data_IF_740233936073
#
_entry.id   IF_740233936073
#
_cell.length_a   1.000
_cell.length_b   1.000
_cell.length_c   1.000
_cell.angle_alpha   90.00
_cell.angle_beta   90.00
_cell.angle_gamma   90.00
#
_symmetry.space_group_name_H-M   'P 1'
#
loop_
_entity.id
_entity.type
_entity.pdbx_description
1 polymer ?
#
# COMPACT_ATOMS: atom_id res chain seq x y z
N UNK A 1 16.13 -9.33 -2.16
CA UNK A 1 14.54 -9.51 -1.26
C UNK A 1 13.53 -9.02 -1.73
N UNK A 2 13.74 -7.55 -1.76
CA UNK A 2 12.66 -7.06 -2.15
C UNK A 2 12.12 -7.76 -3.61
N UNK A 3 12.63 -7.54 -4.65
CA UNK A 3 12.14 -7.71 -6.00
C UNK A 3 10.93 -9.47 -5.80
N UNK A 4 11.89 -10.63 -4.78
CA UNK A 4 11.50 -11.67 -4.43
C UNK A 4 9.83 -11.69 -3.75
N UNK A 5 9.84 -10.30 -3.03
CA UNK A 5 8.78 -10.17 -2.32
C UNK A 5 7.93 -9.71 -3.46
N UNK A 6 7.94 -9.08 -3.98
CA UNK A 6 7.33 -8.09 -5.20
C UNK A 6 6.76 -9.37 -6.33
N UNK A 7 7.75 -10.07 -5.97
CA UNK A 7 7.33 -11.23 -7.37
C UNK A 7 6.56 -12.48 -6.84
N UNK A 8 6.81 -12.46 -5.45
CA UNK A 8 5.54 -13.53 -4.78
C UNK A 8 4.21 -12.35 -4.46
N UNK A 9 4.11 -11.52 -4.09
CA UNK A 9 3.13 -11.03 -4.12
C UNK A 9 1.92 -10.85 -5.13
N UNK A 10 2.76 -10.28 -6.18
CA UNK A 10 2.38 -10.46 -7.89
C UNK A 10 1.78 -11.80 -8.38
N UNK A 11 2.30 -12.85 -8.08
CA UNK A 11 2.16 -14.19 -8.54
C UNK A 11 0.47 -14.33 -7.35
N UNK A 12 0.72 -14.43 -5.98
CA UNK A 12 -1.15 -14.67 -5.34
C UNK A 12 -1.52 -13.42 -5.85
N UNK A 13 -1.76 -12.32 -6.36
CA UNK A 13 -2.44 -11.63 -6.99
C UNK A 13 -3.34 -12.51 -7.82
N UNK A 14 -2.12 -12.85 -8.86
CA UNK A 14 -2.75 -13.46 -10.15
C UNK A 14 -3.29 -14.53 -9.96
N UNK A 15 -2.77 -15.64 -8.99
CA UNK A 15 -4.03 -16.46 -8.41
C UNK A 15 -5.06 -16.56 -7.99
N UNK A 16 -5.27 -15.38 -7.24
CA UNK A 16 -6.21 -14.96 -6.47
C UNK A 16 -7.28 -14.59 -8.07
N UNK A 17 -7.05 -13.76 -9.02
CA UNK A 17 -7.56 -13.24 -9.79
C UNK A 17 -8.01 -14.43 -10.68
N UNK A 18 -7.29 -15.58 -11.12
CA UNK A 18 -8.08 -16.71 -12.02
C UNK A 18 -8.45 -17.55 -11.36
N UNK A 19 -8.63 -17.35 -9.79
CA UNK A 19 -9.63 -18.57 -9.22
C UNK A 19 -10.89 -18.00 -8.76
N UNK A 20 -10.99 -16.50 -8.37
CA UNK A 20 -11.86 -16.04 -7.46
C UNK A 20 -12.24 -15.49 -8.84
N UNK A 21 -14.14 -14.69 -8.38
CA UNK A 21 -14.50 -13.76 -9.07
C UNK A 21 -14.65 -12.56 -9.04
N UNK A 22 -14.00 -12.16 -8.28
CA UNK A 22 -13.83 -10.74 -7.81
C UNK A 22 -12.46 -10.22 -7.51
N UNK A 23 -11.79 -9.91 -8.66
CA UNK A 23 -9.94 -8.96 -9.15
C UNK A 23 -9.85 -8.46 -7.28
N UNK A 24 -8.69 -8.90 -6.90
CA UNK A 24 -8.07 -8.00 -5.69
C UNK A 24 -6.57 -7.51 -6.62
N UNK A 25 -6.22 -6.54 -6.42
CA UNK A 25 -5.24 -5.67 -5.91
C UNK A 25 -4.45 -5.38 -5.20
N UNK A 26 -3.41 -5.99 -4.51
CA UNK A 26 -2.69 -6.23 -3.25
C UNK A 26 -1.75 -4.92 -3.36
N UNK A 27 -1.72 -3.70 -2.28
CA UNK A 27 -1.04 -2.21 -2.39
C UNK A 27 -0.44 -2.40 -1.26
N UNK A 28 0.68 -1.26 -0.57
CA UNK A 28 0.77 -0.89 0.39
C UNK A 28 2.30 -1.25 0.72
N UNK A 29 2.80 -1.46 1.71
CA UNK A 29 4.37 -2.20 1.84
C UNK A 29 4.05 -3.67 1.13
N UNK A 30 3.25 -4.58 1.17
CA UNK A 30 3.50 -5.67 0.84
C UNK A 30 3.44 -6.30 -0.70
N UNK A 31 2.80 -5.08 -1.68
CA UNK A 31 3.01 -4.72 -3.20
C UNK A 31 4.12 -4.06 -3.14
N UNK A 32 4.45 -3.23 -2.89
CA UNK A 32 5.90 -2.32 -2.82
C UNK A 32 7.24 -3.14 -2.69
N UNK A 33 6.97 -4.33 -2.02
CA UNK A 33 8.11 -5.67 -1.02
C UNK A 33 8.67 -4.62 -0.17
N UNK A 34 8.18 -3.53 0.61
CA UNK A 34 9.11 -2.36 1.84
C UNK A 34 8.49 -3.44 2.76
N UNK A 35 7.32 -4.25 3.12
CA UNK A 35 7.35 -4.93 4.19
C UNK A 35 7.83 -5.97 4.25
N UNK A 36 8.13 -6.15 5.57
CA UNK A 36 8.43 -7.79 5.47
C UNK A 36 7.29 -8.65 5.53
N UNK A 37 7.26 -10.05 5.79
CA UNK A 37 6.35 -11.02 5.57
C UNK A 37 5.04 -11.02 7.15
N UNK A 38 6.03 -10.69 7.78
CA UNK A 38 5.73 -11.27 9.09
C UNK A 38 5.04 -9.77 9.84
N UNK A 39 5.31 -8.38 9.48
CA UNK A 39 5.26 -6.99 9.41
C UNK A 39 4.44 -6.51 8.51
N UNK A 40 3.29 -5.13 9.01
CA UNK A 40 2.14 -5.06 8.31
C UNK A 40 0.87 -5.59 8.03
N UNK A 41 0.16 -5.19 8.21
CA UNK A 41 -1.10 -4.88 7.48
C UNK A 41 -0.93 -5.48 6.24
N UNK A 42 -1.60 -6.28 5.50
CA UNK A 42 -2.16 -6.49 3.99
C UNK A 42 -2.72 -5.57 3.52
N UNK A 43 -2.90 -4.52 2.68
CA UNK A 43 -3.63 -3.54 1.69
C UNK A 43 -4.40 -4.41 0.80
N UNK A 44 -5.45 -4.85 0.77
CA UNK A 44 -6.06 -4.97 -0.76
C UNK A 44 -7.60 -3.79 -1.34
N UNK A 45 -7.15 -4.30 -2.40
CA UNK A 45 -7.99 -3.10 -3.10
C UNK A 45 -9.01 -4.42 -4.09
N UNK A 46 -10.56 -4.73 -3.41
CA UNK A 46 -11.39 -5.64 -3.89
C UNK A 46 -12.17 -4.59 -5.41
N UNK A 47 -11.73 -5.32 -6.31
CA UNK A 47 -12.63 -4.48 -7.53
C UNK A 47 -13.97 -5.03 -7.58
N UNK A 48 -14.99 -4.28 -7.86
CA UNK A 48 -16.24 -4.51 -7.90
C UNK A 48 -16.46 -4.72 -9.51
N UNK A 49 -16.67 -6.06 -10.10
CA UNK A 49 -16.68 -6.18 -10.92
C UNK A 49 -18.22 -5.81 -11.62
N UNK A 50 -18.59 -5.50 -13.28
CA UNK A 50 -19.42 -5.02 -13.71
C UNK A 50 -20.25 -3.78 -13.43
N UNK A 51 -19.28 -2.53 -12.30
CA UNK A 51 -19.25 -1.34 -12.07
C UNK A 51 -18.20 -0.79 -12.67
N UNK A 52 -18.14 0.34 -13.37
CA UNK A 52 -17.83 1.08 -14.06
C UNK A 52 -17.91 2.90 -14.21
N UNK A 53 -16.70 3.63 -13.06
CA UNK A 53 -17.33 5.14 -13.00
C UNK A 53 -16.19 5.55 -14.55
N UNK A 54 -17.19 6.75 -14.91
CA UNK A 54 -16.16 7.47 -16.08
C UNK A 54 -16.56 8.49 -16.16
N UNK A 55 -15.39 9.42 -17.10
CA UNK A 55 -16.09 10.92 -17.09
C UNK A 55 -17.47 11.21 -17.84
N UNK A 56 -18.16 12.32 -18.22
CA UNK A 56 -18.86 12.16 -18.63
C UNK A 56 -19.16 12.31 -20.35
N UNK A 57 -17.93 12.60 -20.77
CA UNK A 57 -17.40 12.33 -22.10
C UNK A 57 -17.12 11.37 -22.69
N UNK A 58 -16.83 10.18 -21.43
CA UNK A 58 -15.87 8.79 -21.63
C UNK A 58 -17.56 7.50 -22.20
N UNK A 59 -17.47 6.76 -23.44
CA UNK A 59 -18.35 6.00 -23.42
C UNK A 59 -17.63 4.68 -22.72
N UNK A 60 -18.17 4.26 -22.54
CA UNK A 60 -18.01 2.30 -22.07
C UNK A 60 -19.28 1.58 -22.18
N UNK A 61 -18.99 0.36 -22.03
CA UNK A 61 -20.10 -0.97 -21.75
C UNK A 61 -19.57 -1.51 -20.60
N UNK A 62 -20.67 -1.59 -19.67
CA UNK A 62 -20.40 -2.35 -18.30
C UNK A 62 -22.47 -2.30 -17.91
N UNK A 63 -22.37 -3.17 -17.30
CA UNK A 63 -23.45 -3.62 -16.41
C UNK A 63 -24.28 -1.91 -15.69
N UNK A 64 -23.08 -1.81 -14.89
CA UNK A 64 -23.78 -0.34 -14.32
C UNK A 64 -22.47 0.32 -14.74
N UNK A 65 -23.22 2.05 -14.55
CA UNK A 65 -22.01 2.91 -15.15
C UNK A 65 -22.60 4.07 -14.19
N UNK A 66 -21.40 4.73 -13.56
CA UNK A 66 -21.75 6.22 -12.98
C UNK A 66 -20.97 7.12 -13.86
N UNK A 67 -21.45 7.91 -13.70
CA UNK A 67 -20.50 9.80 -14.22
C UNK A 67 -19.45 10.23 -13.20
N UNK A 68 -18.61 10.68 -13.11
CA UNK A 68 -17.71 10.69 -12.58
C UNK A 68 -18.21 12.60 -11.86
N UNK A 69 -18.97 13.18 -11.47
CA UNK A 69 -19.03 14.58 -10.92
C UNK A 69 -17.86 15.34 -9.81
N UNK A 70 -17.32 15.64 -10.67
CA UNK A 70 -16.26 16.71 -10.10
C UNK A 70 -15.87 17.54 -9.07
N UNK A 71 -17.89 18.60 -9.85
CA UNK A 71 -18.34 19.69 -9.52
C UNK A 71 -18.55 19.71 -7.93
N UNK A 72 -17.63 21.17 -7.47
CA UNK A 72 -17.48 21.31 -5.87
C UNK A 72 -16.86 20.52 -5.05
N UNK A 73 -16.12 19.46 -5.63
CA UNK A 73 -15.45 18.28 -4.95
C UNK A 73 -14.13 18.60 -4.99
N UNK A 74 -13.51 18.09 -4.04
CA UNK A 74 -11.79 18.46 -3.57
C UNK A 74 -10.90 17.88 -4.80
N UNK A 75 -9.81 18.83 -5.06
CA UNK A 75 -9.28 17.91 -6.08
C UNK A 75 -9.02 16.60 -6.16
N UNK A 76 -8.94 15.52 -6.64
CA UNK A 76 -9.11 14.27 -7.05
C UNK A 76 -10.07 13.39 -6.09
N UNK A 77 -10.95 14.65 -5.74
CA UNK A 77 -12.38 13.68 -5.24
C UNK A 77 -13.53 13.59 -6.34
N UNK A 78 -14.24 12.74 -6.11
CA UNK A 78 -15.75 12.84 -7.18
C UNK A 78 -17.02 12.22 -6.36
N UNK A 79 -18.05 12.78 -6.81
CA UNK A 79 -19.35 11.99 -6.79
C UNK A 79 -19.62 11.24 -7.87
N UNK A 80 -20.14 10.41 -7.88
CA UNK A 80 -20.64 9.52 -8.56
C UNK A 80 -22.21 9.51 -8.88
N UNK A 81 -22.76 9.58 -10.13
CA UNK A 81 -23.95 9.99 -10.23
C UNK A 81 -24.39 8.38 -11.25
N UNK A 82 -25.18 8.02 -11.10
CA UNK A 82 -25.71 6.56 -12.05
C UNK A 82 -26.66 7.22 -12.59
N UNK A 83 -26.12 6.58 -13.95
CA UNK A 83 -26.38 6.58 -15.34
C UNK A 83 -27.09 5.41 -15.78
N UNK A 84 -26.79 4.07 -15.73
CA UNK A 84 -27.34 2.88 -16.13
C UNK A 84 -26.57 1.93 -15.37
N UNK A 85 -28.14 1.03 -15.13
CA UNK A 85 -27.95 -0.02 -13.77
C UNK A 85 -28.48 -1.16 -14.37
N UNK A 86 -28.03 -2.05 -15.08
CA UNK A 86 -28.69 -3.30 -15.04
C UNK A 86 -28.18 -4.68 -14.53
N UNK A 87 -27.96 -4.69 -13.60
CA UNK A 87 -27.43 -5.40 -12.42
C UNK A 87 -28.47 -5.35 -11.45
N UNK A 88 -29.58 -6.16 -11.43
CA UNK A 88 -30.22 -6.63 -9.84
C UNK A 88 -29.54 -6.84 -8.87
N UNK A 89 -28.23 -7.61 -8.41
CA UNK A 89 -27.58 -7.09 -7.64
C UNK A 89 -27.00 -6.11 -6.90
N UNK A 90 -26.63 -5.27 -7.97
CA UNK A 90 -26.29 -3.73 -7.59
C UNK A 90 -27.12 -2.91 -6.90
N UNK A 91 -28.37 -2.93 -8.04
CA UNK A 91 -29.92 -2.36 -7.71
C UNK A 91 -30.27 -2.57 -6.03
N UNK A 92 -30.19 -4.01 -5.53
CA UNK A 92 -30.25 -4.18 -3.96
C UNK A 92 -29.65 -3.72 -2.97
N UNK A 93 -28.45 -2.92 -3.33
CA UNK A 93 -27.42 -2.80 -2.50
C UNK A 93 -26.95 -0.98 -2.67
N UNK A 94 -27.67 -0.29 -3.60
CA UNK A 94 -27.37 0.65 -4.28
C UNK A 94 -28.45 2.08 -3.37
N UNK A 95 -27.41 2.74 -2.58
CA UNK A 95 -27.78 3.85 -1.69
C UNK A 95 -28.15 5.33 -2.72
N UNK A 96 -29.14 5.66 -2.77
CA UNK A 96 -28.78 7.07 -3.80
C UNK A 96 -29.26 8.11 -3.40
N UNK A 97 -28.70 8.78 -2.95
CA UNK A 97 -29.77 10.69 -2.62
C UNK A 97 -29.27 11.52 -3.57
N UNK A 98 -29.95 11.74 -4.48
CA UNK A 98 -30.32 12.87 -5.55
C UNK A 98 -29.36 12.66 -6.57
N UNK A 99 -29.64 11.41 -7.00
CA UNK A 99 -29.07 10.14 -7.53
C UNK A 99 -27.31 10.06 -7.91
N UNK A 100 -26.92 10.26 -6.96
CA UNK A 100 -25.21 9.92 -6.70
C UNK A 100 -25.57 9.32 -5.53
N UNK A 101 -24.24 8.33 -6.11
CA UNK A 101 -24.07 6.94 -4.79
C UNK A 101 -23.53 7.21 -3.35
N UNK A 102 -24.22 7.00 -2.34
CA UNK A 102 -23.82 7.48 -0.91
C UNK A 102 -22.61 6.27 -0.61
N UNK A 103 -21.45 6.60 -0.21
CA UNK A 103 -20.12 6.03 0.61
C UNK A 103 -20.51 5.19 1.22
N UNK A 104 -21.00 4.77 1.70
CA UNK A 104 -21.93 3.63 2.72
C UNK A 104 -22.18 2.99 1.52
N UNK A 105 -22.01 2.74 0.40
CA UNK A 105 -22.14 1.64 -0.51
C UNK A 105 -20.81 0.36 -0.10
N UNK A 106 -21.51 -0.59 0.06
CA UNK A 106 -20.65 -1.65 0.47
C UNK A 106 -20.89 -3.51 -0.84
N UNK A 107 -20.25 -3.38 -0.94
CA UNK A 107 -20.71 -5.08 -2.05
C UNK A 107 -19.49 -6.34 -1.38
N UNK A 108 -20.92 -6.87 -0.85
CA UNK A 108 -20.19 -8.13 -0.46
C UNK A 108 -19.65 -7.96 0.64
N UNK A 109 -20.24 -8.26 2.23
CA UNK A 109 -19.31 -7.74 3.26
C UNK A 109 -19.76 -9.13 4.42
N UNK A 110 -18.85 -9.97 4.09
CA UNK A 110 -18.98 -11.50 5.02
C UNK A 110 -18.66 -10.94 6.19
N UNK A 111 -19.20 -11.40 7.58
CA UNK A 111 -18.68 -11.48 8.75
C UNK A 111 -17.47 -12.14 8.85
N UNK A 112 -17.39 -13.21 8.25
CA UNK A 112 -15.71 -14.09 8.23
C UNK A 112 -15.41 -14.02 6.30
N UNK A 113 -14.10 -14.40 6.08
CA UNK A 113 -13.71 -14.31 5.22
C UNK A 113 -12.33 -15.54 4.86
N UNK A 114 -11.80 -15.93 4.11
CA UNK A 114 -10.43 -16.82 4.09
C UNK A 114 -9.60 -16.34 3.42
N UNK A 115 -8.43 -15.91 4.46
CA UNK A 115 -7.12 -15.41 3.72
C UNK A 115 -6.13 -16.20 2.78
N UNK A 116 -4.85 -15.56 3.06
CA UNK A 116 -3.87 -16.57 2.04
C UNK A 116 -3.62 -17.63 2.10
N UNK A 117 -3.83 -18.15 3.36
CA UNK A 117 -3.31 -19.41 3.94
C UNK A 117 -4.72 -20.38 4.19
N UNK A 118 -5.74 -19.92 3.81
CA UNK A 118 -6.80 -21.00 4.00
C UNK A 118 -7.28 -20.68 5.68
N UNK A 119 -7.32 -19.62 6.16
CA UNK A 119 -7.54 -19.10 7.36
C UNK A 119 -8.37 -18.78 7.22
N UNK A 120 -9.75 -19.13 7.92
CA UNK A 120 -10.94 -17.69 8.81
C UNK A 120 -10.60 -16.50 9.40
N UNK A 121 -10.44 -15.37 8.45
CA UNK A 121 -10.52 -14.12 9.45
C UNK A 121 -11.51 -13.60 9.61
N UNK A 122 -11.98 -12.65 10.75
CA UNK A 122 -12.93 -12.29 11.16
C UNK A 122 -12.83 -11.16 11.16
N UNK A 123 -13.88 -10.36 10.93
CA UNK A 123 -14.20 -8.53 10.77
C UNK A 123 -14.03 -8.21 12.15
N UNK A 124 -13.13 -7.23 11.83
CA UNK A 124 -12.66 -6.47 13.35
C UNK A 124 -13.36 -5.25 13.03
N UNK A 125 -13.50 -4.12 14.00
CA UNK A 125 -14.00 -2.98 14.17
C UNK A 125 -13.24 -2.10 13.17
N UNK A 126 -14.08 -1.43 11.90
CA UNK A 126 -14.03 -0.48 11.48
C UNK A 126 -13.15 0.23 11.55
N UNK A 127 -11.97 1.06 10.87
CA UNK A 127 -10.85 1.92 10.73
C UNK A 127 -10.41 2.86 9.50
N UNK A 128 -11.75 3.96 9.48
CA UNK A 128 -11.58 4.30 7.72
C UNK A 128 -12.30 4.35 6.94
N UNK A 129 -11.92 4.09 5.80
CA UNK A 129 -12.69 3.43 5.01
C UNK A 129 -12.44 1.63 4.83
N UNK A 130 -11.61 1.48 4.89
CA UNK A 130 -11.19 -0.25 5.04
C UNK A 130 -12.00 -0.66 6.06
N UNK A 131 -12.06 -2.37 5.50
CA UNK A 131 -12.85 -3.07 6.53
C UNK A 131 -11.70 -4.22 7.30
N UNK A 132 -11.37 -3.96 7.90
CA UNK A 132 -10.31 -4.67 8.76
C UNK A 132 -10.62 -5.85 9.25
N UNK A 133 -10.00 -7.20 8.10
CA UNK A 133 -10.26 -8.82 9.19
C UNK A 133 -8.62 -9.19 9.10
N UNK A 134 -8.95 -10.06 10.75
CA UNK A 134 -7.80 -10.61 11.17
C UNK A 134 -8.03 -11.65 12.13
N UNK A 135 -6.61 -12.24 12.21
CA UNK A 135 -6.33 -13.07 13.25
C UNK A 135 -5.06 -12.71 13.63
N UNK A 136 -5.04 -13.91 14.68
CA UNK A 136 -3.47 -13.93 15.62
C UNK A 136 -2.19 -13.58 14.91
N UNK A 137 -2.23 -13.84 13.75
CA UNK A 137 -0.96 -14.01 12.82
C UNK A 137 -0.70 -12.82 11.82
N UNK A 138 -2.28 -12.05 11.87
CA UNK A 138 -2.37 -11.47 10.29
C UNK A 138 -3.80 -10.17 10.16
N UNK A 139 -3.43 -9.08 9.69
CA UNK A 139 -4.14 -8.07 9.66
C UNK A 139 -4.44 -7.76 8.40
N UNK A 140 -5.98 -7.62 7.44
CA UNK A 140 -5.70 -7.32 6.34
C UNK A 140 -7.14 -6.14 6.45
N UNK A 141 -6.54 -5.38 5.45
CA UNK A 141 -7.31 -3.96 5.52
C UNK A 141 -7.58 -3.96 4.20
N UNK A 142 -8.79 -4.48 3.63
CA UNK A 142 -10.09 -4.37 2.62
C UNK A 142 -10.51 -3.40 2.27
N UNK A 143 -10.38 -2.64 1.37
CA UNK A 143 -11.24 -1.54 0.68
C UNK A 143 -11.40 -1.73 -0.58
N UNK A 144 -12.89 -1.80 -1.08
CA UNK A 144 -13.50 -1.70 -1.99
C UNK A 144 -13.41 -0.73 -3.14
N UNK A 145 -13.23 -0.91 -4.26
CA UNK A 145 -12.56 0.08 -5.41
C UNK A 145 -13.79 -0.52 -6.86
N UNK A 146 -14.20 0.72 -7.38
CA UNK A 146 -14.99 0.90 -8.16
C UNK A 146 -14.46 1.07 -9.62
N UNK A 147 -13.54 0.66 -10.60
CA UNK A 147 -13.33 1.15 -11.70
C UNK A 147 -13.47 2.24 -12.07
N UNK A 148 -12.56 3.30 -12.54
CA UNK A 148 -12.66 4.30 -12.79
C UNK A 148 -11.98 4.89 -13.90
N UNK A 149 -12.54 5.42 -14.91
CA UNK A 149 -11.70 5.72 -16.71
C UNK A 149 -12.05 7.10 -16.45
N UNK A 150 -10.64 7.86 -16.24
CA UNK A 150 -10.65 9.46 -16.29
C UNK A 150 -9.45 9.69 -16.74
N UNK A 151 -9.41 9.78 -18.60
CA UNK A 151 -8.36 9.89 -19.23
C UNK A 151 -7.76 11.57 -18.55
N UNK A 152 -9.11 12.67 -18.69
CA UNK A 152 -8.01 14.54 -17.96
C UNK A 152 -7.23 14.20 -17.04
N UNK A 153 -7.39 12.90 -15.96
CA UNK A 153 -6.69 13.13 -14.71
C UNK A 153 -5.19 12.37 -15.05
N UNK A 154 -5.14 11.29 -15.56
CA UNK A 154 -4.02 10.56 -16.04
C UNK A 154 -2.99 11.14 -17.35
N UNK A 155 -3.90 11.61 -18.50
CA UNK A 155 -3.30 12.50 -19.59
C UNK A 155 -2.61 13.22 -18.65
N UNK A 156 -3.36 14.31 -18.19
CA UNK A 156 -2.33 15.48 -17.26
C UNK A 156 -1.43 15.14 -16.52
N UNK A 157 -1.29 13.91 -15.89
CA UNK A 157 -0.54 13.26 -15.49
C UNK A 157 0.63 13.49 -16.19
N UNK A 158 0.39 12.00 -17.38
CA UNK A 158 1.07 11.61 -18.26
C UNK A 158 2.28 13.06 -19.34
N UNK A 159 1.24 13.95 -19.31
CA UNK A 159 2.06 15.36 -20.15
C UNK A 159 2.67 15.83 -19.30
N UNK A 160 2.94 16.27 -17.90
CA UNK A 160 4.02 16.65 -17.13
C UNK A 160 5.32 16.61 -17.85
N UNK A 161 5.67 17.55 -17.54
CA UNK A 161 7.40 18.25 -18.13
C UNK A 161 8.17 17.49 -16.81
N UNK A 162 8.87 16.53 -16.95
CA UNK A 162 9.62 16.62 -16.83
C UNK A 162 11.68 16.21 -16.18
N UNK A 163 11.86 17.18 -15.89
CA UNK A 163 12.97 17.73 -16.04
C UNK A 163 14.66 16.63 -16.11
N UNK A 164 14.23 15.59 -15.09
CA UNK A 164 15.16 14.57 -15.35
C UNK A 164 14.96 13.45 -15.47
N UNK A 165 13.66 13.59 -16.59
CA UNK A 165 13.26 11.80 -16.82
C UNK A 165 12.66 10.87 -16.36
N UNK A 166 12.69 10.73 -14.68
CA UNK A 166 12.36 10.29 -14.38
C UNK A 166 10.47 10.58 -13.82
N UNK A 167 9.47 9.54 -14.19
CA UNK A 167 9.46 8.04 -14.60
C UNK A 167 9.91 8.40 -15.90
N UNK A 168 10.77 7.12 -16.64
CA UNK A 168 11.12 7.22 -18.25
C UNK A 168 9.54 7.29 -19.07
N UNK A 169 9.86 6.98 -20.39
CA UNK A 169 8.48 7.83 -21.43
C UNK A 169 8.12 6.32 -21.44
N UNK A 170 8.32 5.03 -21.51
CA UNK A 170 8.05 3.67 -21.56
C UNK A 170 7.20 3.89 -20.49
N UNK A 171 7.36 3.97 -18.89
CA UNK A 171 6.81 3.70 -18.12
C UNK A 171 5.70 4.80 -18.01
N UNK A 172 5.77 6.18 -18.21
CA UNK A 172 4.55 6.70 -18.36
C UNK A 172 3.22 6.52 -19.23
N UNK A 173 4.06 5.85 -20.15
CA UNK A 173 2.97 5.35 -21.21
C UNK A 173 2.34 3.58 -20.44
N UNK A 174 2.86 3.00 -20.09
CA UNK A 174 2.43 1.99 -19.34
C UNK A 174 1.46 2.27 -18.35
N UNK A 175 1.99 3.15 -17.58
CA UNK A 175 0.75 4.24 -16.48
C UNK A 175 -0.72 4.82 -17.33
N UNK A 176 -0.04 5.59 -18.28
CA UNK A 176 -1.26 6.28 -19.13
C UNK A 176 -2.57 5.36 -19.79
N UNK A 177 -2.25 3.91 -19.59
CA UNK A 177 -2.99 3.17 -20.26
C UNK A 177 -3.43 2.32 -19.12
N UNK A 178 -3.50 2.53 -17.46
CA UNK A 178 -3.88 1.93 -16.45
C UNK A 178 -5.00 2.89 -16.65
N UNK A 179 -6.16 2.00 -16.10
CA UNK A 179 -7.28 2.09 -15.30
C UNK A 179 -7.27 2.59 -13.67
N UNK A 180 -7.65 3.98 -13.36
CA UNK A 180 -7.52 4.03 -11.66
C UNK A 180 -9.00 3.44 -10.98
N UNK A 181 -8.99 3.71 -9.67
CA UNK A 181 -10.11 2.91 -9.31
C UNK A 181 -10.83 4.55 -8.45
N UNK A 182 -11.95 4.16 -8.18
CA UNK A 182 -12.67 5.24 -7.09
C UNK A 182 -12.57 4.58 -5.66
N UNK A 183 -12.38 4.84 -4.64
CA UNK A 183 -13.24 3.88 -3.34
C UNK A 183 -13.66 4.96 -2.20
N UNK A 184 -14.49 4.42 -1.01
CA UNK A 184 -15.46 5.45 -0.56
C UNK A 184 -14.78 6.01 0.87
N UNK A 185 -14.25 6.73 0.15
CA UNK A 185 -13.01 7.86 1.13
C UNK A 185 -13.30 9.39 0.55
N UNK A 186 -14.39 10.68 1.71
CA UNK A 186 -14.42 11.43 1.70
C UNK A 186 -13.37 12.34 1.49
N UNK A 187 -12.83 13.77 1.78
CA UNK A 187 -12.15 14.87 2.24
C UNK A 187 -12.74 15.05 3.35
N UNK A 188 -12.12 15.58 4.70
CA UNK A 188 -12.77 15.88 5.77
C UNK A 188 -13.36 17.29 5.79
N UNK A 189 -12.65 18.15 4.78
CA UNK A 189 -13.43 19.52 4.30
C UNK A 189 -14.72 19.11 3.31
N UNK A 190 -15.12 18.27 2.98
CA UNK A 190 -16.30 18.17 1.92
C UNK A 190 -17.67 18.68 2.15
N UNK A 191 -17.86 19.46 1.28
CA UNK A 191 -19.58 19.58 1.18
C UNK A 191 -20.40 18.30 0.76
N UNK A 192 -20.11 17.06 0.88
CA UNK A 192 -21.06 15.95 0.37
C UNK A 192 -20.60 14.60 1.18
N UNK A 193 -19.76 14.76 2.39
CA UNK A 193 -18.87 14.18 3.15
C UNK A 193 -19.52 12.38 3.36
N UNK A 194 -21.02 12.23 2.68
CA UNK A 194 -21.85 10.99 2.69
C UNK A 194 -21.65 11.00 1.04
N UNK A 195 -21.32 11.46 0.46
CA UNK A 195 -21.43 10.94 -1.43
C UNK A 195 -20.26 11.17 -1.90
N UNK A 196 -19.37 11.55 -1.08
CA UNK A 196 -17.63 12.04 -1.85
C UNK A 196 -17.02 10.63 -1.94
N UNK A 197 -16.30 10.41 -2.92
CA UNK A 197 -15.58 9.27 -3.41
C UNK A 197 -14.09 9.34 -3.97
N UNK A 198 -12.62 8.75 -3.47
CA UNK A 198 -11.62 9.25 -3.65
C UNK A 198 -11.12 8.67 -4.60
N UNK A 199 -10.66 9.26 -6.05
CA UNK A 199 -9.87 8.65 -7.24
C UNK A 199 -8.53 8.38 -6.60
N UNK A 200 -7.96 6.75 -6.98
CA UNK A 200 -6.60 6.50 -6.74
C UNK A 200 -5.97 5.38 -8.28
N UNK A 201 -4.99 5.82 -8.43
CA UNK A 201 -4.11 4.75 -9.32
C UNK A 201 -3.17 4.23 -8.49
N UNK A 202 -3.59 2.87 -7.63
CA UNK A 202 -3.17 1.73 -7.03
C UNK A 202 -1.84 1.54 -7.74
N UNK A 203 -2.45 0.74 -9.07
CA UNK A 203 -1.56 -0.07 -9.64
C UNK A 203 -0.25 1.23 -10.35
N UNK A 204 -0.46 2.13 -10.93
CA UNK A 204 0.31 3.28 -11.33
C UNK A 204 1.01 3.14 -10.46
N UNK A 205 1.10 3.82 -8.60
CA UNK A 205 1.62 3.70 -7.57
C UNK A 205 3.25 2.57 -7.42
N UNK A 206 2.28 1.70 -7.62
CA UNK A 206 3.37 0.41 -7.28
C UNK A 206 4.49 0.07 -8.46
N UNK A 207 3.66 0.61 -9.71
CA UNK A 207 4.84 0.47 -11.04
C UNK A 207 6.03 1.57 -10.85
N UNK A 208 5.37 2.80 -10.05
CA UNK A 208 6.67 3.76 -9.71
C UNK A 208 7.52 3.27 -8.69
N UNK A 209 7.08 2.61 -7.28
CA UNK A 209 7.80 1.96 -6.54
C UNK A 209 8.31 1.43 -7.49
N UNK A 210 8.05 -0.05 -8.49
CA UNK A 210 9.05 -0.22 -8.57
C UNK A 210 10.17 -0.27 -9.69
N UNK A 211 9.77 0.77 -10.16
CA UNK A 211 10.92 1.36 -10.93
C UNK A 211 11.88 2.31 -10.39
N UNK A 212 12.17 2.41 -9.14
CA UNK A 212 12.88 3.29 -8.37
C UNK A 212 14.32 2.46 -8.45
N UNK A 213 15.16 3.07 -8.77
CA UNK A 213 16.75 1.93 -8.61
C UNK A 213 16.99 1.87 -7.00
N UNK A 214 18.03 1.09 -6.79
CA UNK A 214 18.62 0.49 -5.20
C UNK A 214 18.79 1.72 -4.48
N UNK A 215 19.46 2.67 -4.59
CA UNK A 215 19.41 4.08 -3.76
C UNK A 215 18.15 4.50 -3.54
N UNK A 216 17.63 4.62 -4.25
CA UNK A 216 15.92 5.59 -4.54
C UNK A 216 15.64 4.47 -3.41
N UNK A 217 15.13 3.10 -4.03
CA UNK A 217 14.40 2.50 -2.52
C UNK A 217 15.22 2.39 -1.03
N UNK A 218 16.26 2.64 -1.50
CA UNK A 218 16.88 2.95 0.40
C UNK A 218 16.51 4.22 1.04
N UNK A 219 16.20 5.05 0.31
CA UNK A 219 16.03 6.73 0.46
C UNK A 219 14.33 6.50 1.42
N UNK A 220 14.07 5.56 0.10
CA UNK A 220 12.36 5.31 0.09
C UNK A 220 12.25 4.60 1.81
N UNK A 221 12.95 3.53 2.17
CA UNK A 221 12.25 3.00 3.38
C UNK A 221 13.06 3.91 4.39
N UNK A 222 14.10 4.62 4.28
CA UNK A 222 14.91 5.46 5.40
C UNK A 222 13.72 6.40 6.20
N UNK A 223 13.11 7.05 4.81
CA UNK A 223 12.12 7.95 5.34
C UNK A 223 11.17 7.25 5.74
N UNK A 224 10.74 6.15 4.96
CA UNK A 224 9.17 5.56 5.64
C UNK A 224 9.74 5.49 7.57
N UNK A 225 10.57 4.48 7.46
CA UNK A 225 11.18 4.40 9.02
C UNK A 225 11.41 5.52 9.79
N UNK A 226 11.91 6.32 9.38
CA UNK A 226 12.01 8.09 10.41
C UNK A 226 10.58 8.83 10.90
N UNK A 227 9.63 8.51 9.47
CA UNK A 227 8.12 8.74 10.02
C UNK A 227 7.45 7.72 10.60
N UNK A 228 7.84 6.72 10.78
CA UNK A 228 6.92 5.60 11.40
C UNK A 228 7.43 5.99 12.83
N UNK A 229 8.87 5.83 13.41
CA UNK A 229 9.43 5.93 14.14
C UNK A 229 9.12 7.56 15.44
N UNK A 230 9.05 8.59 14.81
CA UNK A 230 9.87 9.70 14.65
C UNK A 230 8.43 11.06 14.12
N UNK A 231 7.92 10.85 13.57
CA UNK A 231 6.86 11.80 13.04
C UNK A 231 5.14 11.49 13.15
N UNK A 232 5.17 9.78 12.86
CA UNK A 232 3.70 9.48 13.28
C UNK A 232 3.36 9.51 14.51
N UNK A 233 4.17 9.43 15.48
CA UNK A 233 4.01 9.58 16.89
C UNK A 233 3.34 10.82 17.40
N UNK A 234 3.68 11.95 16.46
CA UNK A 234 3.42 13.44 16.73
C UNK A 234 2.28 13.66 15.84
N UNK A 235 2.05 12.98 14.91
CA UNK A 235 0.68 13.26 13.93
C UNK A 235 0.54 11.97 13.18
N UNK A 236 -0.87 11.25 13.47
CA UNK A 236 -0.96 9.93 12.76
C UNK A 236 -1.06 9.73 11.43
N UNK A 237 -0.79 11.97 10.57
CA UNK A 237 -1.23 11.61 9.26
C UNK A 237 0.14 11.64 8.26
N UNK A 238 0.91 11.37 9.23
CA UNK A 238 2.16 11.11 8.78
C UNK A 238 2.62 9.67 8.24
N UNK A 239 2.09 9.25 7.29
CA UNK A 239 1.74 7.52 6.63
C UNK A 239 3.09 7.71 5.54
N UNK A 240 3.12 6.20 5.69
CA UNK A 240 3.95 5.67 4.04
C UNK A 240 3.34 6.30 2.85
N UNK A 241 2.31 6.85 2.85
CA UNK A 241 1.68 7.05 1.92
C UNK A 241 2.08 8.81 1.36
N UNK A 242 1.95 9.87 2.69
CA UNK A 242 3.09 10.77 2.56
C UNK A 242 4.11 10.73 2.71
N UNK A 243 5.27 10.02 2.94
CA UNK A 243 6.61 9.55 2.16
C UNK A 243 6.93 9.19 1.19
N UNK A 244 5.91 8.41 0.48
CA UNK A 244 5.79 8.40 -0.90
C UNK A 244 6.26 9.22 -1.42
N UNK A 245 4.97 9.64 -1.78
CA UNK A 245 5.35 11.42 -2.83
C UNK A 245 5.75 12.40 -2.73
N UNK A 246 6.72 12.68 -1.20
CA UNK A 246 7.57 12.78 -1.05
C UNK A 246 8.62 12.68 -1.97
N UNK A 247 9.25 11.30 -1.68
CA UNK A 247 10.32 10.34 -2.49
C UNK A 247 10.29 10.55 -4.05
N UNK A 248 8.68 10.37 -4.43
CA UNK A 248 8.67 10.64 -6.23
C UNK A 248 8.66 11.79 -6.34
N UNK A 249 8.33 12.74 -5.30
CA UNK A 249 8.65 14.78 -6.40
C UNK A 249 10.27 14.77 -5.64
N UNK A 250 10.93 14.43 -4.99
CA UNK A 250 12.61 13.89 -4.94
C UNK A 250 13.18 13.62 -6.08
N UNK A 251 12.60 11.97 -6.56
CA UNK A 251 13.21 11.45 -7.46
C UNK A 251 12.90 12.43 -8.77
N UNK A 252 11.82 12.95 -9.50
CA UNK A 252 11.35 13.46 -10.64
C UNK A 252 12.50 14.66 -10.30
N UNK A 253 12.57 15.84 -9.79
CA UNK A 253 13.34 17.12 -9.56
C UNK A 253 14.66 16.68 -9.33
N UNK A 254 15.63 15.42 -9.32
CA UNK A 254 16.71 15.39 -9.45
C UNK A 254 17.19 14.54 -9.69
N UNK A 255 18.64 14.79 -10.91
CA UNK A 255 19.25 13.87 -11.69
C UNK A 255 19.63 12.51 -11.46
N UNK A 256 19.20 11.15 -11.36
CA UNK A 256 19.68 9.57 -11.24
C UNK A 256 21.18 10.07 -10.57
N UNK A 257 22.06 10.45 -11.61
CA UNK A 257 23.10 10.03 -10.82
C UNK A 257 23.19 10.82 -9.07
N UNK A 258 22.70 11.86 -8.80
CA UNK A 258 22.84 12.14 -7.48
C UNK A 258 22.14 11.32 -6.39
N UNK A 259 21.48 9.99 -7.02
CA UNK A 259 21.13 8.83 -6.07
C UNK A 259 22.12 7.83 -5.96
N UNK A 260 22.85 7.79 -4.53
CA UNK A 260 24.11 7.31 -4.77
C UNK A 260 24.30 6.94 -3.23
N UNK A 261 24.62 5.49 -2.93
CA UNK A 261 25.78 5.35 -1.31
C UNK A 261 25.71 6.22 -0.75
N UNK A 262 26.67 7.27 -1.63
CA UNK A 262 27.19 8.16 -1.04
C UNK A 262 26.48 9.24 -0.60
N UNK A 263 25.42 9.69 -1.50
CA UNK A 263 24.43 10.62 -1.17
C UNK A 263 23.36 10.17 -0.48
N UNK A 264 23.31 9.32 0.21
CA UNK A 264 22.26 8.79 0.56
C UNK A 264 21.33 9.49 2.00
N UNK A 265 22.47 10.30 2.71
CA UNK A 265 21.95 10.60 3.50
C UNK A 265 21.79 12.25 3.42
N UNK A 266 22.46 12.60 1.87
CA UNK A 266 22.19 13.88 1.71
C UNK A 266 20.58 14.25 1.37
N UNK A 267 20.45 12.84 0.27
CA UNK A 267 18.88 13.22 -0.37
C UNK A 267 17.82 12.85 0.90
N UNK A 268 18.28 11.82 1.62
CA UNK A 268 17.44 11.77 3.25
C UNK A 268 17.29 13.40 4.04
N UNK A 269 17.66 14.22 4.10
CA UNK A 269 18.29 15.64 4.18
C UNK A 269 16.90 16.38 3.65
N UNK A 270 17.19 15.97 2.25
CA UNK A 270 16.86 16.75 1.30
C UNK A 270 15.10 16.53 1.34
N UNK A 271 14.69 15.07 1.35
CA UNK A 271 13.36 14.61 1.34
C UNK A 271 12.40 15.27 3.08
N UNK A 272 13.36 15.45 4.02
CA UNK A 272 13.10 15.93 5.05
C UNK A 272 12.67 17.87 5.17
N UNK A 273 13.57 18.28 4.35
CA UNK A 273 13.57 19.57 3.58
C UNK A 273 12.01 20.02 3.02
N UNK A 274 11.72 18.87 2.03
CA UNK A 274 10.76 18.78 1.56
C UNK A 274 9.40 18.75 2.28
N UNK A 275 9.60 17.84 3.43
CA UNK A 275 8.22 17.80 3.89
C UNK A 275 8.52 18.99 4.70
N UNK A 276 9.40 19.80 5.16
CA UNK A 276 9.60 21.08 5.93
C UNK A 276 8.56 22.30 5.44
N UNK A 277 9.29 22.26 3.98
CA UNK A 277 8.41 23.08 3.21
C UNK A 277 7.45 23.10 2.60
N UNK A 278 6.56 21.35 2.67
CA UNK A 278 5.01 21.62 2.92
C UNK A 278 4.24 21.85 4.11
N UNK A 279 4.93 21.34 5.14
CA UNK A 279 4.28 21.84 6.46
C UNK A 279 4.01 23.22 6.81
N UNK A 280 5.09 24.08 6.04
CA UNK A 280 5.33 25.46 6.03
C UNK A 280 4.29 26.23 5.14
N UNK A 281 3.47 25.76 4.12
CA UNK A 281 3.07 26.14 2.75
C UNK A 281 1.37 25.55 3.37
N UNK A 282 1.39 24.14 4.43
CA UNK A 282 0.37 23.57 4.24
C UNK A 282 -0.25 22.87 3.02
N UNK A 283 0.75 22.23 2.40
CA UNK A 283 0.12 21.96 0.99
C UNK A 283 1.55 21.12 0.73
N UNK A 284 1.04 19.40 0.25
CA UNK A 284 1.77 18.54 0.02
C UNK A 284 0.98 18.17 -1.28
N UNK A 285 1.62 17.85 -2.41
CA UNK A 285 0.99 17.42 -3.68
C UNK A 285 0.85 15.98 -4.02
N UNK A 286 0.12 15.69 -3.88
CA UNK A 286 -0.22 13.99 -4.71
C UNK A 286 0.93 14.01 -5.59
N UNK A 287 1.44 12.93 -5.92
CA UNK A 287 2.51 12.66 -7.18
C UNK A 287 1.49 12.24 -8.51
N UNK A 288 0.34 11.56 -8.45
CA UNK A 288 -0.52 11.12 -9.63
C UNK A 288 -1.45 12.08 -9.47
N UNK A 289 -1.67 13.10 -8.68
CA UNK A 289 -3.02 14.01 -8.78
C UNK A 289 -2.38 15.36 -8.19
N UNK A 290 -1.55 15.88 -8.50
CA UNK A 290 -0.40 17.49 -7.95
C UNK A 290 -1.54 18.04 -7.83
N UNK A 291 -3.22 18.23 -8.12
CA UNK A 291 -3.85 19.50 -7.78
C UNK A 291 -4.47 19.43 -5.92
N UNK A 292 -4.33 17.45 -6.06
CA UNK A 292 -4.85 17.14 -4.82
C UNK A 292 -3.91 17.32 -3.08
N UNK A 293 -4.21 18.17 -1.88
CA UNK A 293 -3.39 18.24 -1.20
C UNK A 293 -3.60 17.28 -0.36
N UNK A 294 -2.40 16.31 0.15
CA UNK A 294 -2.39 15.76 0.85
C UNK A 294 -2.12 15.74 2.30
N UNK A 295 -2.35 17.04 3.01
CA UNK A 295 -2.28 17.46 4.18
C UNK A 295 -3.99 18.29 4.50
N UNK A 296 -4.61 18.41 3.50
CA UNK A 296 -5.79 19.19 3.47
C UNK A 296 -6.50 18.02 4.50
N UNK A 297 -7.45 18.58 5.80
CA UNK A 297 -8.45 18.21 6.47
C UNK A 297 -7.64 16.72 7.56
N UNK A 298 -6.29 16.67 6.89
CA UNK A 298 -5.53 15.92 7.57
C UNK A 298 -4.67 16.59 9.23
N UNK A 299 -4.13 17.60 8.99
CA UNK A 299 -2.95 18.38 10.34
C UNK A 299 -4.11 18.88 10.43
N UNK A 300 -3.90 19.31 12.08
CA UNK A 300 -4.25 20.90 12.36
C UNK A 300 -3.66 21.17 13.03
N UNK A 301 -3.65 22.72 12.89
CA UNK A 301 -2.41 23.72 13.20
C UNK A 301 -1.81 23.24 14.30
N UNK A 302 -1.90 22.47 15.46
CA UNK A 302 -1.10 22.31 16.63
C UNK A 302 -0.48 21.33 16.08
N UNK A 303 -0.69 20.25 15.57
CA UNK A 303 0.06 19.02 15.09
C UNK A 303 0.96 19.71 13.72
N UNK A 304 0.71 20.09 13.17
CA UNK A 304 1.31 21.18 11.95
C UNK A 304 2.74 21.82 12.80
N UNK A 305 2.50 22.72 13.78
CA UNK A 305 3.72 23.00 14.53
C UNK A 305 4.57 22.32 15.28
N UNK A 306 3.79 21.30 15.91
CA UNK A 306 4.42 20.31 16.50
C UNK A 306 5.81 19.67 15.80
N UNK A 307 4.90 19.10 14.26
CA UNK A 307 5.78 18.93 13.57
C UNK A 307 7.13 19.66 12.90
N UNK A 308 7.07 21.24 12.98
CA UNK A 308 7.44 21.90 12.30
C UNK A 308 9.10 21.96 13.24
N UNK A 309 8.41 21.65 14.60
CA UNK A 309 9.12 22.32 15.76
C UNK A 309 10.20 20.38 15.36
N UNK A 310 9.93 19.52 14.96
CA UNK A 310 10.51 18.62 15.25
C UNK A 310 11.02 18.01 13.69
N UNK A 311 10.62 18.55 12.81
CA UNK A 311 11.92 18.85 11.67
C UNK A 311 12.90 19.69 11.58
N UNK A 312 12.64 20.59 12.07
CA UNK A 312 13.62 21.94 12.47
C UNK A 312 14.96 21.05 13.57
N UNK A 313 14.47 20.17 14.47
CA UNK A 313 15.35 19.91 15.28
C UNK A 313 16.05 18.93 14.38
N UNK A 314 15.42 17.89 13.37
CA UNK A 314 15.92 17.06 13.00
C UNK A 314 17.02 17.50 11.65
N UNK A 315 16.92 18.35 11.46
CA UNK A 315 17.22 19.51 10.19
C UNK A 315 18.89 19.79 11.34
N UNK A 316 18.18 21.00 12.24
CA UNK A 316 19.93 21.23 13.04
C UNK A 316 20.75 19.86 13.11
N UNK A 317 20.22 18.87 13.45
CA UNK A 317 20.94 17.78 14.05
C UNK A 317 21.50 16.57 13.13
N UNK A 318 21.35 17.45 11.57
CA UNK A 318 21.44 16.38 10.40
C UNK A 318 22.75 15.42 10.20
N UNK A 319 24.23 15.40 11.08
CA UNK A 319 24.86 15.00 10.86
C UNK A 319 24.78 13.61 12.06
N UNK A 320 23.93 13.77 13.20
CA UNK A 320 23.10 12.45 13.82
C UNK A 320 21.74 12.08 13.61
N UNK A 321 21.44 12.55 12.54
CA UNK A 321 19.55 12.34 12.35
C UNK A 321 19.28 11.16 12.60
N UNK A 322 20.01 10.36 12.59
CA UNK A 322 19.57 8.60 12.68
C UNK A 322 19.55 8.42 14.74
N UNK A 323 20.44 9.29 15.24
CA UNK A 323 19.95 8.89 16.67
C UNK A 323 18.74 9.04 17.47
N UNK A 324 17.76 10.05 16.53
CA UNK A 324 16.24 10.70 16.65
C UNK A 324 15.68 9.39 16.48
N UNK A 325 15.78 8.13 15.74
CA UNK A 325 15.26 7.33 14.75
C UNK A 325 15.80 5.87 16.52
N UNK A 326 15.40 5.12 17.17
CA UNK A 326 15.85 4.78 18.43
C UNK A 326 16.18 2.89 17.38
N UNK A 327 15.33 2.72 16.80
CA UNK A 327 15.51 1.71 15.92
C UNK A 327 16.27 1.55 15.23
N UNK A 328 16.90 2.91 13.91
CA UNK A 328 17.57 2.57 13.32
C UNK A 328 19.16 2.95 14.03
N UNK A 329 18.59 3.63 15.20
CA UNK A 329 20.45 3.87 15.89
C UNK A 329 20.89 2.18 16.73
N UNK A 330 19.77 1.86 17.37
CA UNK A 330 20.50 0.40 17.75
C UNK A 330 20.45 -0.92 16.72
N UNK A 331 20.17 -0.19 16.23
CA UNK A 331 20.72 -1.57 14.55
C UNK A 331 21.70 -0.91 14.20
N UNK A 332 22.48 0.69 14.35
CA UNK A 332 23.64 0.89 13.62
C UNK A 332 24.50 0.42 14.91
N UNK A 333 24.70 0.27 16.26
CA UNK A 333 24.77 0.22 17.46
C UNK A 333 25.48 -1.73 17.20
N UNK A 334 24.51 -2.42 16.67
CA UNK A 334 24.46 -3.58 16.88
C UNK A 334 25.40 -4.22 15.43
N UNK A 335 25.11 -3.73 14.65
CA UNK A 335 26.28 -3.67 13.37
C UNK A 335 27.67 -3.45 13.44
N UNK A 336 28.02 -2.63 14.18
CA UNK A 336 29.62 -2.56 14.81
C UNK A 336 29.71 -3.19 15.94
N UNK A 337 29.64 -3.48 16.70
CA UNK A 337 29.54 -4.71 17.76
C UNK A 337 29.81 -6.19 17.10
N UNK A 338 29.02 -6.26 16.59
CA UNK A 338 28.87 -8.11 16.58
C UNK A 338 28.38 -8.07 14.02
N UNK A 339 29.29 -7.50 13.86
CA UNK A 339 28.91 -7.49 12.45
C UNK A 339 28.67 -9.06 11.80
N UNK A 340 29.55 -10.00 11.76
CA UNK A 340 29.45 -11.28 11.39
C UNK A 340 28.17 -11.84 12.05
N UNK A 341 27.67 -11.82 13.16
CA UNK A 341 26.64 -12.38 13.88
C UNK A 341 24.99 -11.36 12.99
N UNK A 342 25.02 -10.74 12.92
CA UNK A 342 24.21 -9.54 12.38
C UNK A 342 23.96 -9.99 10.79
N UNK A 343 24.73 -10.25 10.08
CA UNK A 343 24.94 -11.01 8.90
C UNK A 343 24.08 -12.01 8.89
N UNK A 344 24.92 -13.02 9.49
CA UNK A 344 24.16 -14.98 9.12
C UNK A 344 22.67 -14.44 10.15
N UNK A 345 22.03 -13.77 11.05
CA UNK A 345 20.74 -13.55 11.36
C UNK A 345 19.75 -12.90 10.22
N UNK A 346 20.37 -12.27 9.38
CA UNK A 346 19.54 -11.27 8.39
C UNK A 346 19.71 -12.53 7.07
N UNK A 347 20.58 -13.33 7.03
CA UNK A 347 20.81 -14.49 6.09
C UNK A 347 19.27 -15.40 6.29
N UNK A 348 19.39 -15.85 7.15
CA UNK A 348 18.64 -17.00 8.46
C UNK A 348 17.49 -16.51 8.11
N UNK A 349 16.93 -15.25 8.07
CA UNK A 349 15.62 -14.45 7.99
C UNK A 349 15.42 -14.68 6.84
N UNK A 350 15.95 -14.13 5.82
CA UNK A 350 15.65 -13.95 4.12
C UNK A 350 15.23 -15.60 3.84
N UNK A 351 16.32 -16.51 4.19
CA UNK A 351 15.77 -17.99 3.87
C UNK A 351 14.51 -18.26 4.78
N UNK A 352 13.67 -18.09 5.85
CA UNK A 352 12.19 -18.50 6.39
C UNK A 352 11.62 -17.52 5.62
N UNK A 353 11.68 -16.56 5.06
CA UNK A 353 11.10 -15.34 4.72
C UNK A 353 10.72 -16.09 2.98
N UNK A 354 11.23 -16.41 2.69
CA UNK A 354 11.44 -16.94 1.07
C UNK A 354 10.81 -18.18 1.37
N UNK A 355 11.26 -19.19 2.09
CA UNK A 355 10.28 -20.22 2.04
C UNK A 355 9.00 -20.17 2.59
N UNK A 356 8.52 -19.15 3.62
CA UNK A 356 7.01 -18.91 3.56
C UNK A 356 6.34 -18.49 2.86
N UNK A 357 6.85 -17.46 2.06
CA UNK A 357 6.45 -16.73 0.86
C UNK A 357 6.53 -17.71 -0.56
N UNK A 358 6.96 -18.55 -0.50
CA UNK A 358 6.66 -20.08 -1.54
C UNK A 358 6.28 -20.86 -1.29
N UNK A 359 6.04 -21.31 0.34
CA UNK A 359 4.66 -22.30 0.84
C UNK A 359 3.06 -21.72 0.18
N UNK A 360 3.15 -20.36 0.61
CA UNK A 360 1.56 -19.60 0.40
C UNK A 360 1.42 -19.48 -1.17
N UNK A 361 2.42 -19.66 -2.17
CA UNK A 361 2.16 -19.64 -3.26
C UNK A 361 1.67 -20.79 -3.60
N UNK A 362 2.51 -21.90 -3.29
CA UNK A 362 2.36 -23.19 -3.70
C UNK A 362 0.71 -23.32 -3.38
N UNK A 363 0.31 -23.30 -1.18
CA UNK A 363 -1.10 -23.54 -1.24
C UNK A 363 -1.99 -22.64 -1.98
N UNK A 364 -1.54 -21.46 -2.45
CA UNK A 364 -2.68 -20.85 -3.36
C UNK A 364 -3.23 -21.44 -4.82
N UNK A 365 -1.90 -21.97 -5.30
CA UNK A 365 -1.94 -22.85 -6.47
C UNK A 365 -2.93 -23.75 -5.96
N UNK A 366 -3.05 -24.90 -5.18
CA UNK A 366 -3.78 -26.11 -4.50
C UNK A 366 -5.11 -25.55 -4.92
N UNK A 367 -5.48 -24.48 -4.18
CA UNK A 367 -6.87 -24.03 -3.92
C UNK A 367 -7.41 -24.01 -5.45
N UNK A 368 -6.30 -23.73 -5.94
CA UNK A 368 -6.98 -23.83 -7.93
C UNK A 368 -7.72 -25.19 -8.34
N UNK A 369 -6.81 -26.06 -7.97
CA UNK A 369 -7.05 -27.55 -8.63
C UNK A 369 -8.16 -28.02 -7.67
N UNK A 370 -9.05 -27.01 -7.05
CA UNK A 370 -10.22 -27.61 -6.39
C UNK A 370 -11.32 -26.48 -6.58
N UNK A 371 -12.30 -26.59 -7.46
CA UNK A 371 -13.43 -25.89 -7.88
C UNK A 371 -14.02 -25.69 -7.00
N UNK A 372 -14.18 -24.30 -6.42
CA UNK A 372 -15.10 -23.94 -4.90
C UNK A 372 -16.27 -24.16 -5.46
N UNK A 373 -17.23 -24.03 -6.83
CA UNK A 373 -18.36 -24.03 -7.14
C UNK A 373 -18.99 -25.53 -7.03
N UNK A 374 -18.67 -26.78 -6.33
CA UNK A 374 -18.94 -28.40 -6.55
C UNK A 374 -18.93 -28.86 -5.29
N UNK A 375 -18.75 -28.07 -4.05
CA UNK A 375 -18.22 -29.05 -2.87
C UNK A 375 -19.42 -27.76 -1.70
N UNK A 376 -20.19 -28.63 -0.61
CA UNK A 376 -20.81 -28.06 0.16
C UNK A 376 -19.81 -27.41 0.80
N UNK A 377 -20.39 -26.40 2.00
CA UNK A 377 -19.43 -26.33 3.39
C UNK A 377 -19.08 -27.05 3.83
N UNK A 378 -19.81 -27.93 4.37
CA UNK A 378 -19.34 -29.05 5.09
C UNK A 378 -17.88 -29.55 4.82
N UNK A 379 -18.18 -30.37 3.75
CA UNK A 379 -17.26 -30.58 2.76
C UNK A 379 -16.05 -30.41 2.75
N UNK A 380 -15.76 -28.76 2.77
CA UNK A 380 -14.43 -27.87 2.67
C UNK A 380 -13.66 -27.89 3.80
N UNK A 381 -14.63 -28.00 4.70
CA UNK A 381 -14.22 -27.62 6.11
C UNK A 381 -13.38 -29.23 6.80
N UNK A 382 -13.89 -30.21 6.21
CA UNK A 382 -13.37 -31.75 6.58
C UNK A 382 -12.06 -31.65 5.62
N UNK A 383 -11.94 -31.31 4.12
CA UNK A 383 -10.98 -31.32 3.42
C UNK A 383 -10.05 -30.41 3.93
N UNK A 384 -10.29 -28.96 4.43
CA UNK A 384 -9.33 -28.19 5.28
C UNK A 384 -8.72 -28.97 6.57
N UNK A 385 -9.35 -29.78 7.41
CA UNK A 385 -8.78 -30.41 7.91
C UNK A 385 -7.53 -31.56 7.48
N UNK A 386 -8.18 -32.52 6.56
CA UNK A 386 -6.91 -33.08 6.16
C UNK A 386 -5.75 -32.43 5.46
N UNK A 387 -5.78 -31.58 4.49
CA UNK A 387 -4.73 -30.34 4.13
C UNK A 387 -4.27 -29.73 5.82
N UNK A 388 -4.59 -29.36 6.95
CA UNK A 388 -4.16 -29.28 7.50
C UNK A 388 -3.00 -30.37 8.30
N UNK A 389 -3.47 -31.25 8.06
CA UNK A 389 -2.75 -32.51 8.28
C UNK A 389 -1.68 -32.40 7.76
N UNK A 390 -1.54 -31.95 6.03
CA UNK A 390 -0.21 -32.15 5.30
C UNK A 390 0.49 -31.27 5.16
N UNK A 391 0.02 -30.28 6.03
CA UNK A 391 0.08 -28.78 6.01
C UNK A 391 1.24 -28.63 7.21
N UNK A 392 0.40 -30.07 8.19
CA UNK A 392 1.76 -29.61 9.40
C UNK A 392 2.65 -30.97 9.46
N UNK A 393 2.72 -31.32 8.64
CA UNK A 393 3.68 -32.35 7.69
C UNK A 393 4.92 -31.37 7.09
N UNK A 394 4.43 -30.49 6.01
CA UNK A 394 5.05 -29.96 5.59
C UNK A 394 5.88 -29.20 6.66
N UNK A 395 5.06 -28.54 7.50
CA UNK A 395 5.73 -27.25 8.74
C UNK A 395 6.84 -27.91 9.16
N UNK A 396 6.58 -29.51 9.72
CA UNK A 396 8.10 -30.39 10.93
C UNK A 396 8.74 -30.33 9.78
N UNK A 397 8.67 -30.23 8.38
CA UNK A 397 10.10 -30.32 7.24
C UNK A 397 10.62 -29.29 6.67
N UNK A 398 10.31 -28.31 6.96
CA UNK A 398 10.78 -26.85 6.67
C UNK A 398 10.54 -26.09 7.50
N UNK A 399 11.00 -25.88 8.37
CA UNK A 399 10.66 -25.32 9.45
C UNK A 399 10.90 -25.79 11.02
N UNK A 400 12.48 -25.29 12.09
CA UNK A 400 12.20 -25.14 13.45
C UNK A 400 11.24 -24.82 14.35
N UNK A 401 10.34 -25.31 14.86
CA UNK A 401 9.73 -24.71 15.79
C UNK A 401 8.91 -23.59 16.04
N UNK A 402 7.80 -23.07 15.13
CA UNK A 402 6.62 -22.22 15.25
C UNK A 402 6.85 -21.18 16.30
N UNK A 403 7.55 -21.02 17.36
CA UNK A 403 7.58 -20.54 18.67
C UNK A 403 9.05 -19.67 18.31
N UNK A 404 10.15 -20.13 17.69
CA UNK A 404 11.24 -19.34 17.41
C UNK A 404 10.93 -18.15 16.39
N UNK A 405 10.12 -18.65 15.26
CA UNK A 405 9.33 -17.91 14.13
C UNK A 405 8.73 -16.68 14.63
N UNK A 406 7.80 -16.35 15.95
CA UNK A 406 7.50 -15.70 16.43
C UNK A 406 8.55 -14.52 17.17
N UNK A 407 9.37 -15.47 18.09
CA UNK A 407 10.51 -14.67 18.78
C UNK A 407 11.28 -13.84 17.47
N UNK A 408 11.95 -14.64 16.48
CA UNK A 408 12.39 -13.96 15.19
C UNK A 408 11.46 -12.83 14.99
N UNK A 409 10.50 -12.64 14.98
CA UNK A 409 8.97 -11.77 14.20
C UNK A 409 9.37 -10.29 15.47
N UNK A 410 9.30 -10.48 16.52
CA UNK A 410 9.74 -9.31 17.17
C UNK A 410 11.09 -8.54 17.15
N UNK A 411 12.37 -9.32 16.54
CA UNK A 411 13.11 -8.76 16.70
C UNK A 411 13.58 -8.02 14.72
N UNK A 412 12.72 -8.21 14.15
CA UNK A 412 12.78 -8.45 12.65
C UNK A 412 13.14 -6.95 12.27
N UNK A 413 12.28 -5.86 12.80
CA UNK A 413 12.69 -4.99 12.09
C UNK A 413 13.81 -4.07 12.15
N UNK A 414 14.60 -4.25 13.28
CA UNK A 414 16.46 -4.44 13.29
C UNK A 414 17.39 -4.89 12.15
N UNK A 415 17.15 -5.97 12.00
CA UNK A 415 17.50 -6.67 11.12
C UNK A 415 17.54 -6.39 9.67
N UNK A 416 16.34 -5.61 9.21
CA UNK A 416 16.18 -5.60 8.12
C UNK A 416 17.02 -4.00 7.44
N UNK A 417 16.94 -3.51 8.39
CA UNK A 417 17.77 -2.02 8.47
C UNK A 417 19.59 -2.68 8.08
N UNK A 418 19.67 -3.85 8.99
CA UNK A 418 21.08 -4.72 7.80
C UNK A 418 21.03 -4.04 6.05
N UNK A 419 20.55 -4.33 5.50
CA UNK A 419 20.37 -4.10 4.00
C UNK A 419 20.51 -2.78 3.70
N UNK A 420 19.98 -1.82 4.60
CA UNK A 420 19.73 -0.28 3.99
C UNK A 420 21.24 0.17 4.75
N UNK A 421 21.86 -0.02 5.86
CA UNK A 421 23.21 -0.27 6.24
C UNK A 421 24.63 -0.94 5.87
N UNK A 422 24.29 -2.20 5.09
CA UNK A 422 25.55 -2.37 4.10
C UNK A 422 26.48 -1.64 3.18
N UNK A 423 25.81 -0.52 3.24
CA UNK A 423 26.04 0.88 2.34
C UNK A 423 26.49 1.97 2.87
N UNK A 424 26.03 1.85 4.76
CA UNK A 424 26.80 2.85 5.34
C UNK A 424 28.24 2.88 5.96
N UNK A 425 28.49 1.25 5.69
CA UNK A 425 29.91 0.93 5.93
C UNK A 425 30.39 0.97 3.96
#
# INVERSE_FOLDING_TARGET
MINFRREKNRQLDEIHNNIFPTPVVTSGGKAEGTALYFESDIDRLYVAKGITCVEPNVQCSSPTIFHLDRYNCSPGYARLKLIQENSSFVRNQLKLENGYVMNDFSIGNPNTMVDINGTIIIKQDRIGPAERYGNDFSNYDFVVGLVCICPDLIEKWAKRERMHGWPGPNLVKQISLLEGHVVAVSNKDSMYPLSEWRICYTKAEIMLVHSLTESQTKLYMLLKLMAKSVLKPLCPAMTSYIMKNIVFWEIETNPRQQFSQASLIDRLIDTIIILKQALESNYLESYMIAERNLFQGRITDLERKILLEKVDELLNEKENIFKHCTKIHRAMLRLKESPDEYSQEAEKRDCIEKLVLKKNVIFKLTEKCHNPEELPIQDRLKQNEEYTKCETELYRLVIPDESELLKAGHNLEEVYIHRLFDILS
#
